data_IF_873937469743
#
_entry.id   IF_873937469743
#
_cell.length_a   1.000
_cell.length_b   1.000
_cell.length_c   1.000
_cell.angle_alpha   90.00
_cell.angle_beta   90.00
_cell.angle_gamma   90.00
#
_symmetry.space_group_name_H-M   'P 1'
#
loop_
_entity.id
_entity.type
_entity.pdbx_description
1 polymer ?
#
# COMPACT_ATOMS: atom_id res chain seq x y z
N UNK A 1 -5.94 7.03 18.50
CA UNK A 1 -6.99 7.47 17.23
C UNK A 1 -8.08 6.48 17.71
N UNK A 2 -9.60 6.31 17.75
CA UNK A 2 -10.60 6.01 17.65
C UNK A 2 -10.57 4.56 17.43
N UNK A 3 -11.60 4.19 17.52
CA UNK A 3 -11.91 2.37 16.84
C UNK A 3 -12.50 2.91 15.27
N UNK A 4 -12.05 2.24 13.96
CA UNK A 4 -12.84 2.63 12.57
C UNK A 4 -11.91 3.92 12.28
N UNK A 5 -10.75 4.49 12.73
CA UNK A 5 -9.67 6.01 11.92
C UNK A 5 -9.72 5.24 10.79
N UNK A 6 -10.09 5.16 9.58
CA UNK A 6 -9.17 4.71 8.36
C UNK A 6 -9.86 5.74 7.42
N UNK A 7 -9.38 6.29 6.55
CA UNK A 7 -9.99 6.23 5.01
C UNK A 7 -10.09 5.51 4.07
N UNK A 8 -10.99 5.62 3.10
CA UNK A 8 -11.59 4.98 2.35
C UNK A 8 -11.28 5.38 0.82
N UNK A 9 -10.71 5.31 -0.22
CA UNK A 9 -10.90 5.30 -1.62
C UNK A 9 -11.02 4.53 -2.48
N UNK A 10 -11.28 4.55 -3.66
CA UNK A 10 -11.95 4.03 -4.66
C UNK A 10 -11.04 3.02 -5.43
N UNK A 11 -11.10 1.90 -5.90
CA UNK A 11 -10.67 1.10 -6.06
C UNK A 11 -9.56 1.37 -7.01
N UNK A 12 -8.41 1.13 -6.72
CA UNK A 12 -7.15 1.08 -7.67
C UNK A 12 -6.78 0.02 -8.68
N UNK A 13 -7.27 0.37 -9.86
CA UNK A 13 -7.29 -0.30 -11.14
C UNK A 13 -5.95 0.00 -11.90
N UNK A 14 -4.78 -0.65 -11.06
CA UNK A 14 -3.60 -0.34 -11.39
C UNK A 14 -2.92 -1.18 -12.63
N UNK A 15 -2.44 -0.53 -13.86
CA UNK A 15 -1.62 -1.23 -14.94
C UNK A 15 -0.57 -1.63 -14.79
N UNK A 16 0.41 -2.13 -15.37
CA UNK A 16 1.42 -2.46 -15.50
C UNK A 16 2.34 -1.55 -15.24
N UNK A 17 2.20 -0.20 -15.27
CA UNK A 17 2.67 1.12 -14.88
C UNK A 17 1.61 1.35 -14.23
N UNK A 18 1.89 1.90 -12.86
CA UNK A 18 1.22 2.37 -12.25
C UNK A 18 1.98 3.14 -11.27
N UNK A 19 1.30 4.24 -10.05
CA UNK A 19 1.94 4.64 -8.93
C UNK A 19 1.14 5.21 -7.83
N UNK A 20 1.19 5.21 -6.85
CA UNK A 20 0.43 5.80 -5.66
C UNK A 20 1.44 6.65 -4.69
N UNK A 21 0.86 7.46 -4.29
CA UNK A 21 1.89 8.76 -3.81
C UNK A 21 0.98 9.37 -2.63
N UNK A 22 1.54 9.92 -1.78
CA UNK A 22 1.24 10.82 -0.53
C UNK A 22 2.32 11.20 0.06
N UNK A 23 1.83 12.09 1.12
CA UNK A 23 2.76 12.17 2.31
C UNK A 23 2.34 12.54 3.87
N UNK A 24 2.82 11.89 4.34
CA UNK A 24 2.66 11.56 5.96
C UNK A 24 3.73 12.82 7.37
N UNK A 25 2.75 12.35 8.03
CA UNK A 25 3.77 13.19 9.24
C UNK A 25 2.83 12.75 10.43
N UNK A 26 3.94 12.03 11.64
CA UNK A 26 3.36 11.25 12.51
C UNK A 26 4.76 10.98 13.64
N UNK A 27 4.75 10.88 14.71
CA UNK A 27 5.66 10.41 16.18
C UNK A 27 5.39 9.20 16.07
N UNK A 28 5.01 8.19 15.74
CA UNK A 28 4.65 7.44 16.02
C UNK A 28 5.59 6.09 15.48
N UNK A 29 6.78 5.16 15.88
CA UNK A 29 7.56 4.37 15.36
C UNK A 29 6.68 3.59 14.07
N UNK A 30 5.90 2.74 14.31
CA UNK A 30 4.88 1.89 13.61
C UNK A 30 3.52 2.35 13.52
N UNK A 31 2.98 2.49 12.11
CA UNK A 31 1.36 2.19 11.84
C UNK A 31 1.08 2.17 10.44
N UNK A 32 0.12 1.44 10.32
CA UNK A 32 -0.25 1.30 8.55
C UNK A 32 -0.60 2.44 7.98
N UNK A 33 0.17 3.13 7.45
CA UNK A 33 0.33 3.87 5.98
C UNK A 33 -1.16 4.09 5.03
N UNK A 34 -0.53 2.71 4.29
CA UNK A 34 -1.55 2.56 2.93
C UNK A 34 -1.33 1.12 2.98
N UNK A 35 -3.23 0.68 2.45
CA UNK A 35 -3.22 -0.71 2.33
C UNK A 35 -4.59 -1.22 1.41
N UNK A 36 -4.20 -2.08 0.52
CA UNK A 36 -5.33 -2.79 -0.61
C UNK A 36 -4.61 -4.04 -1.07
N UNK A 37 -5.82 -5.12 -1.42
CA UNK A 37 -5.53 -6.16 -1.94
C UNK A 37 -6.38 -6.27 -3.19
N UNK A 38 -6.30 -7.39 -3.71
CA UNK A 38 -7.64 -8.00 -4.25
C UNK A 38 -8.91 -9.39 -3.44
N UNK A 39 -9.23 -8.56 -2.60
CA UNK A 39 -10.25 -9.36 -1.77
C UNK A 39 -10.21 -10.41 -1.15
N UNK A 40 -8.77 -10.56 -0.24
CA UNK A 40 -8.26 -11.14 0.79
C UNK A 40 -7.44 -12.96 0.41
N UNK A 41 -7.57 -12.58 -1.32
CA UNK A 41 -6.40 -13.32 -1.98
C UNK A 41 -4.54 -12.78 -1.89
N UNK A 42 -4.29 -13.67 -2.48
CA UNK A 42 -2.86 -13.30 -2.78
C UNK A 42 -1.91 -11.74 -3.02
N UNK A 43 -2.82 -11.37 -3.47
CA UNK A 43 -2.55 -9.80 -4.61
C UNK A 43 -2.60 -8.53 -3.25
N UNK A 44 -1.44 -7.90 -2.88
CA UNK A 44 -2.09 -7.03 -1.70
C UNK A 44 -0.61 -6.06 -2.32
N UNK A 45 -0.92 -4.56 -1.32
CA UNK A 45 0.11 -4.53 -1.19
C UNK A 45 0.24 -3.05 0.10
N UNK A 46 1.08 -3.10 1.17
CA UNK A 46 0.94 -2.47 2.41
C UNK A 46 1.95 -1.76 2.12
N UNK A 47 1.84 -0.66 2.78
CA UNK A 47 2.94 0.78 3.27
C UNK A 47 2.79 1.14 4.37
N UNK A 48 3.79 0.95 5.22
CA UNK A 48 3.49 1.29 6.60
C UNK A 48 5.17 2.01 7.16
N UNK A 49 4.96 2.92 8.43
CA UNK A 49 5.96 3.35 8.84
C UNK A 49 6.31 1.94 9.81
N UNK A 50 7.71 1.23 10.37
CA UNK A 50 7.95 0.42 10.25
C UNK A 50 9.83 1.27 10.97
N UNK A 51 9.57 1.11 12.89
CA UNK A 51 10.50 1.73 13.36
C UNK A 51 11.51 2.74 12.52
N UNK A 52 10.37 3.53 12.76
CA UNK A 52 10.87 4.71 11.91
C UNK A 52 11.44 5.04 10.39
N UNK A 53 11.26 3.61 9.53
CA UNK A 53 11.37 3.84 8.28
C UNK A 53 9.86 3.49 7.39
N UNK A 54 9.99 3.63 6.54
CA UNK A 54 9.06 3.04 4.96
C UNK A 54 9.05 2.07 5.12
N UNK A 55 8.34 0.31 5.19
CA UNK A 55 8.21 -0.73 4.52
C UNK A 55 7.30 -0.29 3.90
N UNK A 56 7.55 -0.81 2.88
CA UNK A 56 6.66 -1.48 1.87
C UNK A 56 6.62 -3.03 1.57
N UNK A 57 5.78 -3.86 1.73
CA UNK A 57 5.17 -4.95 0.87
C UNK A 57 4.36 -5.12 0.26
N UNK A 58 4.15 -6.43 -1.00
CA UNK A 58 3.51 -6.55 -2.44
C UNK A 58 3.39 -7.92 -1.94
N UNK A 59 2.47 -8.60 -2.71
CA UNK A 59 2.34 -9.72 -3.48
C UNK A 59 1.81 -9.56 -4.67
N UNK A 60 2.37 -10.05 -5.58
CA UNK A 60 1.55 -9.95 -6.63
C UNK A 60 1.86 -11.05 -7.85
N UNK A 61 2.57 -12.12 -7.31
CA UNK A 61 3.18 -12.79 -7.92
C UNK A 61 2.17 -14.32 -8.33
N UNK A 62 1.50 -13.59 -9.36
CA UNK A 62 0.58 -15.14 -9.39
C UNK A 62 -0.16 -16.21 -8.68
N UNK A 63 -1.05 -15.70 -7.69
CA UNK A 63 -1.88 -16.46 -6.65
C UNK A 63 -0.98 -17.39 -6.27
N UNK A 64 0.44 -17.57 -5.64
CA UNK A 64 1.77 -17.43 -4.79
C UNK A 64 1.76 -16.97 -3.91
N UNK A 65 2.30 -17.75 -2.61
CA UNK A 65 2.89 -16.94 -1.44
C UNK A 65 4.54 -16.32 -1.67
N UNK A 66 4.90 -15.59 -1.55
CA UNK A 66 6.70 -14.84 -1.93
C UNK A 66 6.49 -13.63 -2.19
N UNK A 67 5.92 -12.73 -1.03
CA UNK A 67 5.75 -11.46 -1.06
C UNK A 67 7.45 -10.73 -0.77
N UNK A 68 7.31 -9.81 -1.67
CA UNK A 68 8.57 -8.82 -1.48
C UNK A 68 8.03 -7.77 -0.72
N UNK A 69 9.40 -7.28 0.03
CA UNK A 69 9.73 -6.22 0.86
C UNK A 69 10.89 -5.09 0.67
N UNK A 70 10.65 -3.89 0.51
CA UNK A 70 11.65 -3.03 0.64
C UNK A 70 11.35 -1.77 1.76
N UNK A 71 12.44 -1.28 2.73
CA UNK A 71 12.55 -0.61 3.57
C UNK A 71 13.44 0.64 2.79
N UNK A 72 12.84 1.79 3.22
CA UNK A 72 13.74 3.09 3.10
C UNK A 72 13.47 4.32 3.97
N UNK A 73 14.73 4.88 4.27
CA UNK A 73 14.58 6.15 5.39
C UNK A 73 14.88 5.53 6.43
N UNK A 74 14.71 6.63 7.57
CA UNK A 74 15.30 6.48 9.34
C UNK A 74 14.85 7.56 9.67
N UNK A 75 14.12 7.50 11.29
CA UNK A 75 13.85 8.47 11.96
C UNK A 75 12.67 9.72 10.72
N UNK A 76 12.01 9.07 10.29
CA UNK A 76 10.76 9.68 9.57
C UNK A 76 9.71 9.73 10.92
N UNK A 77 9.33 9.49 12.19
CA UNK A 77 8.99 9.57 12.79
C UNK A 77 9.34 11.32 13.40
N UNK A 78 9.63 12.16 13.15
CA UNK A 78 10.11 13.11 13.48
C UNK A 78 9.35 14.69 13.75
N UNK A 79 7.78 13.89 13.20
CA UNK A 79 6.72 15.06 12.74
C UNK A 79 6.69 16.54 11.91
N UNK A 80 7.80 15.64 11.08
CA UNK A 80 7.84 16.37 9.92
C UNK A 80 7.22 15.87 8.63
N UNK A 81 6.72 16.47 7.44
CA UNK A 81 6.32 16.08 6.49
C UNK A 81 6.79 15.54 5.26
N UNK A 82 6.97 14.12 5.39
CA UNK A 82 7.83 12.83 4.50
C UNK A 82 7.04 12.44 3.33
N UNK A 83 7.16 12.57 2.29
CA UNK A 83 7.00 12.26 0.70
C UNK A 83 7.35 10.71 0.39
N UNK A 84 5.43 9.77 0.04
CA UNK A 84 6.13 8.36 -0.11
C UNK A 84 5.76 8.65 -1.30
N UNK A 85 6.52 7.75 -2.63
CA UNK A 85 5.51 7.13 -3.44
C UNK A 85 6.32 5.93 -4.26
N UNK A 86 5.27 5.01 -4.40
CA UNK A 86 5.29 3.59 -4.76
C UNK A 86 5.03 3.69 -6.45
N UNK A 87 6.12 3.37 -6.88
CA UNK A 87 6.26 2.88 -8.51
C UNK A 87 5.81 1.45 -9.04
N UNK A 88 5.20 1.25 -9.95
CA UNK A 88 5.12 -0.12 -10.76
C UNK A 88 5.44 0.05 -12.35
N UNK A 89 6.63 -0.43 -12.31
CA UNK A 89 7.35 -0.66 -13.97
C UNK A 89 7.15 -1.87 -14.59
N UNK A 90 6.34 -2.70 -15.10
CA UNK A 90 6.25 -3.78 -15.48
C UNK A 90 6.53 -4.92 -14.04
N UNK A 91 7.79 -5.54 -13.82
CA UNK A 91 8.31 -6.58 -13.26
C UNK A 91 8.83 -5.77 -12.06
N UNK A 92 9.26 -4.54 -11.91
CA UNK A 92 10.02 -3.83 -11.07
C UNK A 92 8.64 -2.85 -10.13
N UNK A 93 9.24 -2.87 -8.74
CA UNK A 93 8.54 -1.69 -7.81
C UNK A 93 9.81 -1.17 -7.23
N UNK A 94 9.32 0.43 -7.33
CA UNK A 94 10.51 1.44 -6.59
C UNK A 94 9.69 2.18 -5.70
N UNK A 95 9.84 1.65 -4.36
CA UNK A 95 9.77 2.73 -3.32
C UNK A 95 10.59 3.96 -3.55
N UNK A 96 9.92 5.01 -3.22
CA UNK A 96 10.57 6.24 -3.44
C UNK A 96 10.48 7.42 -1.89
N UNK A 97 11.11 7.77 -1.04
CA UNK A 97 11.13 8.37 0.33
C UNK A 97 11.87 9.56 0.08
N UNK A 98 11.20 10.96 0.12
CA UNK A 98 12.09 12.10 0.21
C UNK A 98 13.13 12.48 -0.90
N UNK A 99 12.71 11.45 -1.75
CA UNK A 99 13.44 11.44 -2.98
C UNK A 99 14.93 10.74 -3.07
N UNK A 100 14.92 10.00 -2.48
CA UNK A 100 15.63 8.73 -2.34
C UNK A 100 15.15 7.37 -2.59
N UNK A 101 15.55 6.66 -3.56
CA UNK A 101 15.18 5.10 -3.95
C UNK A 101 15.32 4.27 -3.95
N UNK A 102 14.40 3.04 -3.68
CA UNK A 102 15.23 1.44 -3.48
C UNK A 102 14.15 0.80 -4.71
N UNK A 103 14.63 -0.12 -5.27
CA UNK A 103 13.80 -1.13 -5.91
C UNK A 103 14.11 -2.06 -5.48
N UNK A 104 12.66 -3.14 -6.17
CA UNK A 104 12.97 -4.68 -6.28
C UNK A 104 12.22 -5.22 -7.25
N UNK A 105 12.52 -6.44 -8.40
CA UNK A 105 11.67 -6.68 -8.89
C UNK A 105 10.78 -8.01 -8.07
N UNK A 106 9.55 -8.09 -8.61
CA UNK A 106 8.28 -9.10 -8.24
C UNK A 106 8.22 -9.31 -9.59
N UNK A 107 8.07 -10.77 -9.62
CA UNK A 107 7.32 -11.26 -10.89
C UNK A 107 5.66 -11.29 -11.20
N UNK A 108 5.34 -10.93 -11.77
CA UNK A 108 3.72 -11.01 -11.63
C UNK A 108 2.85 -11.01 -12.94
N UNK A 109 1.67 -10.49 -13.41
CA UNK A 109 1.35 -10.69 -14.06
C UNK A 109 1.47 -9.87 -15.50
N UNK A 110 1.45 -9.95 -16.37
CA UNK A 110 1.58 -9.17 -17.82
C UNK A 110 0.94 -8.04 -18.45
N UNK A 111 -0.30 -7.92 -17.60
CA UNK A 111 -1.33 -7.11 -18.03
C UNK A 111 -1.79 -6.25 -17.08
N UNK A 112 -1.87 -6.33 -15.34
CA UNK A 112 -2.36 -5.82 -14.47
C UNK A 112 -1.52 -5.84 -13.17
N UNK A 113 -1.35 -5.36 -12.51
CA UNK A 113 -0.71 -5.36 -11.02
C UNK A 113 -1.72 -6.16 -10.29
N UNK A 114 -3.15 -5.82 -10.33
CA UNK A 114 -3.96 -6.68 -9.40
C UNK A 114 -4.37 -7.75 -10.77
N UNK A 115 -4.23 -8.59 -10.95
CA UNK A 115 -4.68 -9.30 -12.24
C UNK A 115 -6.21 -9.64 -12.29
N UNK A 116 -7.13 -9.53 -11.21
CA UNK A 116 -8.95 -9.61 -11.54
C UNK A 116 -9.29 -8.50 -11.34
N UNK A 117 -9.33 -7.77 -11.97
CA UNK A 117 -9.62 -6.00 -11.22
C UNK A 117 -11.21 -6.12 -11.20
N UNK A 118 -11.94 -6.58 -11.14
CA UNK A 118 -13.18 -6.85 -10.57
C UNK A 118 -13.20 -7.53 -8.93
N UNK A 119 -12.09 -8.20 -8.68
CA UNK A 119 -11.57 -8.30 -7.26
C UNK A 119 -11.08 -7.81 -6.41
N UNK A 120 -10.41 -6.35 -7.00
CA UNK A 120 -10.19 -5.32 -6.27
C UNK A 120 -10.91 -4.77 -5.03
N UNK A 121 -10.30 -5.12 -4.31
CA UNK A 121 -10.68 -3.93 -2.62
C UNK A 121 -10.34 -2.11 -3.06
N UNK A 122 -11.25 -1.40 -2.19
CA UNK A 122 -10.93 -0.58 -1.97
C UNK A 122 -9.19 -0.51 -1.70
N UNK A 123 -8.70 1.42 -1.83
CA UNK A 123 -8.01 1.87 -1.12
C UNK A 123 -7.60 2.25 0.12
N UNK A 124 -7.43 1.41 1.30
CA UNK A 124 -7.17 2.06 2.81
C UNK A 124 -6.21 2.94 2.77
N UNK A 125 -6.41 4.24 3.58
CA UNK A 125 -5.18 5.09 4.66
C UNK A 125 -5.37 5.29 5.85
N UNK A 126 -4.40 5.19 6.63
CA UNK A 126 -4.73 5.02 8.50
C UNK A 126 -4.60 3.65 8.91
N UNK A 127 -5.35 2.84 8.41
CA UNK A 127 -6.09 1.60 9.09
C UNK A 127 -6.80 0.67 7.68
N UNK A 128 -7.53 0.12 8.64
CA UNK A 128 -8.70 -0.88 7.93
C UNK A 128 -10.03 -0.94 8.72
N UNK A 129 -10.69 -1.28 8.25
CA UNK A 129 -12.32 -1.06 8.82
C UNK A 129 -11.91 -2.95 9.44
N UNK A 130 -13.22 -2.68 10.49
CA UNK A 130 -12.61 -3.89 11.71
C UNK A 130 -13.44 -5.36 10.98
N UNK A 131 -13.22 -6.53 11.72
CA UNK A 131 -13.59 -7.49 10.57
C UNK A 131 -12.94 -7.37 9.26
N UNK A 132 -12.05 -6.68 8.17
CA UNK A 132 -11.45 -6.78 6.96
C UNK A 132 -11.48 -8.36 7.23
N UNK A 133 -10.47 -8.67 8.27
CA UNK A 133 -9.94 -10.44 8.57
C UNK A 133 -10.92 -11.67 8.60
N UNK A 134 -12.45 -11.30 8.57
CA UNK A 134 -13.27 -12.40 8.99
C UNK A 134 -13.61 -13.45 7.85
N UNK A 135 -13.40 -13.36 6.50
CA UNK A 135 -13.88 -13.96 5.58
C UNK A 135 -12.92 -14.87 4.86
N UNK A 136 -11.46 -15.36 6.13
CA UNK A 136 -11.01 -16.50 5.43
C UNK A 136 -11.44 -18.00 5.72
N UNK A 137 -12.75 -18.45 5.19
CA UNK A 137 -12.61 -19.79 5.03
C UNK A 137 -11.38 -20.44 4.11
N UNK A 138 -10.97 -20.30 4.51
CA UNK A 138 -9.77 -20.91 3.47
C UNK A 138 -8.70 -21.04 3.95
N UNK A 139 -7.45 -22.35 4.89
CA UNK A 139 -6.23 -22.37 5.02
C UNK A 139 -5.47 -21.87 3.97
N UNK A 140 -4.52 -21.00 4.27
CA UNK A 140 -3.18 -21.09 3.98
C UNK A 140 -2.60 -19.68 4.55
N UNK A 141 -2.30 -19.69 5.53
CA UNK A 141 -1.27 -18.34 6.02
C UNK A 141 -1.21 -17.26 5.78
N UNK A 142 -2.21 -16.58 5.52
CA UNK A 142 -1.78 -15.24 4.97
C UNK A 142 -1.34 -14.49 6.18
N UNK A 143 0.19 -13.79 5.50
CA UNK A 143 0.49 -12.89 6.64
C UNK A 143 -0.35 -11.16 6.72
N UNK A 144 -0.98 -11.62 7.54
CA UNK A 144 -2.06 -10.46 8.02
C UNK A 144 -1.90 -8.84 8.20
N UNK A 145 -2.46 -8.50 7.20
CA UNK A 145 -2.12 -6.76 6.71
C UNK A 145 -2.30 -6.17 8.58
N UNK A 146 -1.24 -5.40 8.88
CA UNK A 146 -0.97 -4.93 10.39
C UNK A 146 -2.09 -4.50 10.80
N UNK A 147 -2.37 -4.54 12.16
CA UNK A 147 -4.06 -4.12 13.00
C UNK A 147 -3.48 -2.96 13.51
N UNK A 148 -2.03 -2.59 12.79
CA UNK A 148 -1.55 -1.02 13.72
C UNK A 148 -2.23 0.20 13.08
N UNK A 149 -2.64 0.78 13.58
CA UNK A 149 -3.46 1.97 13.04
C UNK A 149 -2.82 3.05 13.12
N UNK A 150 -2.45 3.64 12.05
CA UNK A 150 -1.69 4.98 11.59
C UNK A 150 -2.57 6.55 12.74
N UNK A 151 -1.00 7.08 13.52
CA UNK A 151 -1.75 8.12 14.48
C UNK A 151 -0.77 8.99 13.51
N UNK A 152 -1.67 10.40 13.01
CA UNK A 152 -0.96 11.29 12.25
C UNK A 152 -1.69 12.22 11.28
N UNK A 153 -0.76 12.86 10.51
CA UNK A 153 -1.64 13.45 9.29
C UNK A 153 -1.48 12.82 7.69
N UNK A 154 -2.25 12.51 6.87
CA UNK A 154 -2.17 12.15 6.12
C UNK A 154 -2.64 13.26 4.81
N UNK A 155 -1.79 13.51 3.82
CA UNK A 155 -2.04 15.03 2.73
C UNK A 155 -1.61 14.24 0.95
N UNK A 156 -1.85 14.39 0.16
CA UNK A 156 -1.77 14.79 -1.01
C UNK A 156 -1.77 13.13 -1.99
N UNK A 157 -2.88 12.31 -1.39
CA UNK A 157 -2.73 10.99 -1.79
C UNK A 157 -3.33 11.06 -3.13
N UNK A 158 -2.34 10.74 -4.45
CA UNK A 158 -2.92 10.50 -5.37
C UNK A 158 -2.33 9.30 -6.25
N UNK A 159 -3.29 8.20 -6.91
CA UNK A 159 -3.02 7.31 -7.37
C UNK A 159 -3.41 6.95 -9.27
N UNK A 160 -2.91 6.27 -9.75
CA UNK A 160 -2.82 6.72 -11.47
C UNK A 160 -3.28 5.61 -11.76
N UNK A 161 -4.40 5.11 -12.19
CA UNK A 161 -5.04 4.81 -12.81
C UNK A 161 -4.87 4.25 -14.03
N UNK A 162 -5.32 3.24 -14.59
CA UNK A 162 -5.01 2.66 -16.03
C UNK A 162 -5.26 3.82 -17.25
N UNK A 163 -6.12 4.53 -16.85
CA UNK A 163 -6.71 5.64 -17.81
C UNK A 163 -5.25 6.76 -17.98
N UNK A 164 -4.79 7.49 -18.78
CA UNK A 164 -4.02 8.31 -18.96
C UNK A 164 -4.37 9.83 -18.44
N UNK A 165 -5.09 9.72 -17.96
CA UNK A 165 -6.07 11.09 -16.76
C UNK A 165 -5.58 10.77 -15.35
N UNK A 166 -4.52 10.84 -14.52
CA UNK A 166 -4.72 10.95 -13.35
C UNK A 166 -6.41 11.48 -12.29
N UNK A 167 -6.82 10.50 -12.01
CA UNK A 167 -8.15 10.98 -10.72
C UNK A 167 -7.23 11.03 -9.66
N UNK A 168 -7.79 12.66 -9.11
CA UNK A 168 -7.41 13.12 -7.87
C UNK A 168 -8.43 12.73 -7.09
N UNK A 169 -8.01 11.88 -5.69
CA UNK A 169 -9.26 11.67 -4.32
C UNK A 169 -9.36 13.04 -4.21
N UNK A 170 -11.37 12.90 -4.20
CA UNK A 170 -11.69 14.21 -3.38
C UNK A 170 -11.85 14.11 -1.72
N UNK A 171 -11.75 14.99 -1.34
CA UNK A 171 -11.77 15.20 0.45
C UNK A 171 -13.29 15.21 0.75
#
# INVERSE_FOLDING_TARGET
GEPNTYARFPIWNACINASVSFEFKTTQSDGLLMYTDNNGRYDFFEVMVKDGSVRLRLNVIDEQDGSVEIILGNNLNDNRWHSVEVKRKHFETILQVDGTSSSKVAFGSDSTVFRDRNKNNYVYFGGVPLGYRRDSRGSQQDETVSDQKFEGDLRNILYFNCTCIPERAEV
#
